data_IF_344520049450
#
_entry.id   IF_344520049450
#
_cell.length_a   1.000
_cell.length_b   1.000
_cell.length_c   1.000
_cell.angle_alpha   90.00
_cell.angle_beta   90.00
_cell.angle_gamma   90.00
#
_symmetry.space_group_name_H-M   'P 1'
#
loop_
_entity.id
_entity.type
_entity.pdbx_description
1 polymer ?
#
# COMPACT_ATOMS: atom_id res chain seq x y z
N UNK A 1 14.30 -5.89 9.83
CA UNK A 1 13.54 -4.54 11.41
C UNK A 1 14.85 -4.92 12.56
N UNK A 2 15.52 -5.96 12.86
CA UNK A 2 16.43 -6.06 13.70
C UNK A 2 17.78 -5.26 13.43
N UNK A 3 18.41 -5.37 12.02
CA UNK A 3 19.56 -4.10 11.83
C UNK A 3 19.11 -2.71 11.63
N UNK A 4 18.02 -2.39 11.93
CA UNK A 4 17.35 -0.77 12.30
C UNK A 4 16.79 0.00 11.42
N UNK A 5 16.11 -0.99 10.37
CA UNK A 5 15.41 -0.24 9.23
C UNK A 5 14.25 0.08 10.19
N UNK A 6 13.62 1.42 9.04
CA UNK A 6 12.28 2.07 9.85
C UNK A 6 11.22 1.75 8.34
N UNK A 7 11.22 0.97 7.30
CA UNK A 7 10.22 0.80 6.61
C UNK A 7 10.92 -0.86 6.17
N UNK A 8 9.83 -1.76 5.55
CA UNK A 8 10.61 -2.95 4.68
C UNK A 8 9.63 -2.69 3.61
N UNK A 9 9.49 -3.07 2.45
CA UNK A 9 9.31 -2.88 1.11
C UNK A 9 9.15 -4.09 0.26
N UNK A 10 7.99 -4.50 -0.32
CA UNK A 10 8.50 -5.76 -0.93
C UNK A 10 9.10 -5.82 -2.41
N UNK A 11 8.73 -5.17 -2.91
CA UNK A 11 9.49 -5.48 -4.58
C UNK A 11 10.51 -4.19 -4.56
N UNK A 12 11.37 -3.80 -5.75
CA UNK A 12 11.43 -2.39 -6.40
C UNK A 12 10.62 -2.26 -7.41
N UNK A 13 9.29 -2.47 -7.64
CA UNK A 13 8.84 -2.40 -9.33
C UNK A 13 9.33 -2.62 -10.30
N UNK A 14 10.40 -2.93 -10.52
CA UNK A 14 10.88 -3.23 -11.95
C UNK A 14 10.75 -4.91 -12.59
N UNK A 15 10.46 -5.77 -11.57
CA UNK A 15 10.55 -7.35 -11.75
C UNK A 15 9.42 -7.52 -11.45
N UNK A 16 8.90 -8.39 -12.15
CA UNK A 16 7.57 -9.48 -11.73
C UNK A 16 7.78 -10.88 -11.04
N UNK A 17 6.97 -11.28 -10.33
CA UNK A 17 5.91 -10.85 -9.59
C UNK A 17 6.29 -9.50 -9.05
N UNK A 18 5.73 -8.61 -8.54
CA UNK A 18 6.44 -7.40 -7.68
C UNK A 18 5.03 -7.93 -6.26
N UNK A 19 4.52 -7.06 -5.38
CA UNK A 19 4.02 -6.53 -4.62
C UNK A 19 2.86 -7.74 -5.17
N UNK A 20 2.17 -8.97 -3.75
CA UNK A 20 1.39 -9.81 -4.13
C UNK A 20 0.56 -9.63 -2.79
N UNK A 21 -0.59 -9.88 -2.60
CA UNK A 21 -0.82 -10.18 -1.08
C UNK A 21 -0.79 -11.27 -0.12
N UNK A 22 -0.23 -12.40 -0.69
CA UNK A 22 0.36 -13.36 0.27
C UNK A 22 1.48 -12.74 0.77
N UNK A 23 2.57 -12.32 -0.41
CA UNK A 23 3.66 -11.47 0.64
C UNK A 23 3.35 -10.34 1.38
N UNK A 24 2.85 -10.25 0.82
CA UNK A 24 2.19 -8.27 1.93
C UNK A 24 1.69 -8.94 3.42
N UNK A 25 0.87 -10.31 3.45
CA UNK A 25 0.66 -10.55 4.99
C UNK A 25 1.74 -11.20 5.73
N UNK A 26 2.59 -11.73 4.69
CA UNK A 26 3.91 -12.60 5.87
C UNK A 26 4.42 -11.11 5.89
N UNK A 27 5.04 -10.22 5.55
CA UNK A 27 5.85 -9.62 5.80
C UNK A 27 4.85 -8.51 6.99
N UNK A 28 4.15 -8.47 6.54
CA UNK A 28 2.64 -7.41 8.04
C UNK A 28 2.85 -8.57 9.18
N UNK A 29 2.55 -9.63 8.90
CA UNK A 29 3.14 -10.15 10.52
C UNK A 29 4.29 -10.24 11.22
N UNK A 30 5.34 -10.54 10.34
CA UNK A 30 7.03 -10.00 10.54
C UNK A 30 6.96 -8.86 11.49
N UNK A 31 6.25 -7.45 10.45
CA UNK A 31 6.21 -6.43 11.50
C UNK A 31 5.27 -6.66 12.73
N UNK A 32 4.38 -7.23 13.02
CA UNK A 32 3.53 -7.03 14.11
C UNK A 32 4.05 -7.89 15.15
N UNK A 33 4.62 -9.27 14.56
CA UNK A 33 5.59 -9.88 15.68
C UNK A 33 6.80 -8.89 16.24
N UNK A 34 7.76 -8.58 15.74
CA UNK A 34 8.84 -7.79 15.83
C UNK A 34 8.43 -6.59 16.80
N UNK A 35 7.21 -5.92 16.47
CA UNK A 35 6.69 -4.71 17.29
C UNK A 35 6.33 -5.42 18.60
N UNK A 36 5.59 -6.41 18.84
CA UNK A 36 5.52 -6.99 19.78
C UNK A 36 6.55 -7.25 20.94
N UNK A 37 7.57 -8.31 19.99
CA UNK A 37 8.86 -8.43 20.68
C UNK A 37 9.60 -7.58 21.39
N UNK A 38 9.51 -5.98 20.41
CA UNK A 38 10.57 -4.96 21.06
C UNK A 38 9.91 -3.40 21.23
N UNK A 39 8.97 -3.69 21.19
CA UNK A 39 8.24 -2.49 21.49
C UNK A 39 8.42 -1.02 20.51
N UNK A 40 9.29 -1.77 19.20
CA UNK A 40 9.57 -0.69 18.12
C UNK A 40 8.79 -0.80 17.06
N UNK A 41 7.90 0.23 16.50
CA UNK A 41 7.23 0.22 15.57
C UNK A 41 8.15 0.29 14.14
N UNK A 42 7.51 -0.64 13.21
CA UNK A 42 8.31 -0.48 11.66
C UNK A 42 7.19 -0.05 10.49
N UNK A 43 7.75 0.69 9.47
CA UNK A 43 6.51 0.77 8.68
C UNK A 43 6.45 -0.32 7.33
N UNK A 44 5.16 -0.03 6.64
CA UNK A 44 5.51 -0.97 5.54
C UNK A 44 4.67 -0.54 4.18
N UNK A 45 5.80 -0.84 3.30
CA UNK A 45 5.83 0.02 1.68
C UNK A 45 5.33 -1.38 0.89
N UNK A 46 4.01 -1.68 0.43
CA UNK A 46 3.50 -2.42 -0.42
C UNK A 46 4.41 -1.52 -1.97
N UNK A 47 4.85 -1.87 -2.69
CA UNK A 47 5.35 -1.43 -4.17
C UNK A 47 4.98 -2.14 -4.92
N UNK A 48 4.41 -1.50 -6.14
CA UNK A 48 4.90 -2.34 -7.64
C UNK A 48 3.89 -3.11 -8.16
N UNK A 49 3.22 -2.83 -9.13
CA UNK A 49 2.17 -4.02 -9.46
C UNK A 49 0.49 -3.71 -9.07
N UNK A 50 0.09 -2.22 -7.98
CA UNK A 50 -1.17 -2.01 -7.31
C UNK A 50 -1.28 -0.54 -8.15
N UNK A 51 -2.31 -0.93 -9.32
CA UNK A 51 -3.05 -0.16 -10.04
C UNK A 51 -4.42 0.44 -9.86
N UNK A 52 -4.89 -0.56 -9.38
CA UNK A 52 -6.37 0.38 -8.95
C UNK A 52 -6.81 0.86 -7.72
N UNK A 53 -7.77 1.16 -7.46
CA UNK A 53 -8.11 1.72 -5.81
C UNK A 53 -8.37 0.21 -5.00
N UNK A 54 -9.38 0.08 -6.19
CA UNK A 54 -9.67 -1.56 -5.28
C UNK A 54 -8.58 -2.54 -4.93
N UNK A 55 -7.69 -2.43 -5.57
CA UNK A 55 -6.01 -3.41 -4.84
C UNK A 55 -5.29 -2.61 -3.98
N UNK A 56 -5.60 -1.37 -3.95
CA UNK A 56 -5.29 -0.78 -2.61
C UNK A 56 -5.76 -0.48 -1.43
N UNK A 57 -6.97 -0.64 -1.35
CA UNK A 57 -8.12 -1.26 -0.88
C UNK A 57 -7.75 -2.36 0.08
N UNK A 58 -7.44 -3.17 -0.68
CA UNK A 58 -6.90 -4.82 0.19
C UNK A 58 -6.06 -4.63 1.05
N UNK A 59 -5.05 -3.73 0.39
CA UNK A 59 -3.58 -3.35 1.56
C UNK A 59 -4.49 -2.81 2.77
N UNK A 60 -4.77 -1.49 2.22
CA UNK A 60 -5.29 -0.82 3.43
C UNK A 60 -5.48 -1.80 4.83
N UNK A 61 -6.97 -2.70 4.21
CA UNK A 61 -7.46 -3.90 4.94
C UNK A 61 -6.73 -4.69 5.46
N UNK A 62 -5.61 -4.92 4.95
CA UNK A 62 -4.53 -6.34 5.57
C UNK A 62 -3.92 -5.52 6.59
N UNK A 63 -3.46 -4.56 6.45
CA UNK A 63 -3.03 -3.30 7.39
C UNK A 63 -3.38 -3.54 8.66
N UNK A 64 -4.85 -2.85 8.71
CA UNK A 64 -5.46 -2.85 10.01
C UNK A 64 -6.01 -3.93 10.60
N UNK A 65 -6.07 -5.43 9.58
CA UNK A 65 -6.78 -6.16 10.58
C UNK A 65 -5.12 -6.76 10.86
N UNK A 66 -3.94 -6.70 10.44
CA UNK A 66 -2.50 -7.50 11.11
C UNK A 66 -2.69 -6.32 11.86
N UNK A 67 -1.99 -4.97 11.51
CA UNK A 67 -1.32 -3.88 12.49
C UNK A 67 -2.12 -3.13 13.37
N UNK A 68 -3.31 -2.87 12.74
CA UNK A 68 -4.25 -2.12 13.68
C UNK A 68 -4.33 -0.36 12.73
N UNK A 69 -5.41 0.51 13.25
CA UNK A 69 -5.39 1.74 12.75
C UNK A 69 -4.48 2.39 12.74
N UNK A 70 -3.53 2.29 14.10
CA UNK A 70 -2.45 3.07 14.23
C UNK A 70 -0.98 2.99 13.24
N UNK A 71 -1.02 1.98 12.41
CA UNK A 71 -0.67 1.97 10.68
C UNK A 71 -0.88 2.24 10.28
N UNK A 72 -1.99 2.65 10.15
CA UNK A 72 -2.37 3.72 8.66
C UNK A 72 -2.60 4.86 9.01
N UNK A 73 -0.95 5.11 8.97
CA UNK A 73 -0.32 6.51 8.69
C UNK A 73 0.66 6.62 7.67
N UNK A 74 1.30 7.72 7.16
CA UNK A 74 1.85 8.65 5.92
C UNK A 74 3.24 7.85 6.84
N UNK A 75 3.77 7.38 7.78
CA UNK A 75 4.52 7.65 9.05
C UNK A 75 4.95 5.85 9.07
N UNK A 76 3.95 5.31 8.82
CA UNK A 76 4.17 3.44 9.32
C UNK A 76 3.56 2.85 7.47
N UNK A 77 2.67 3.17 7.21
CA UNK A 77 2.18 2.51 6.13
C UNK A 77 2.36 3.56 4.57
N UNK A 78 2.83 2.92 3.18
CA UNK A 78 2.93 3.67 2.20
C UNK A 78 2.70 2.51 0.34
N UNK A 79 1.85 2.77 0.08
CA UNK A 79 2.36 2.52 -1.56
C UNK A 79 2.85 3.02 -2.41
N UNK A 80 3.64 2.12 -2.93
CA UNK A 80 4.68 2.23 -3.80
C UNK A 80 4.05 2.45 -5.76
N UNK A 81 3.31 3.42 -5.72
CA UNK A 81 2.65 2.89 -7.18
C UNK A 81 3.11 4.68 -7.76
N UNK A 82 2.75 4.14 -9.56
CA UNK A 82 3.18 5.35 -10.34
C UNK A 82 1.65 5.31 -11.25
N UNK A 83 0.86 4.41 -11.65
CA UNK A 83 -0.35 4.36 -12.83
C UNK A 83 -1.72 4.90 -11.20
N UNK A 84 -1.49 3.77 -10.27
CA UNK A 84 -2.48 3.89 -9.03
C UNK A 84 -2.96 5.54 -9.12
N UNK A 85 -2.03 6.26 -9.16
CA UNK A 85 -2.99 7.82 -8.72
C UNK A 85 -4.10 8.27 -9.77
N UNK A 86 -3.87 7.96 -10.97
CA UNK A 86 -5.12 8.33 -11.87
C UNK A 86 -5.92 7.41 -11.80
N UNK A 87 -5.60 6.25 -11.25
CA UNK A 87 -7.48 5.47 -11.00
C UNK A 87 -8.12 5.93 -9.44
N UNK A 88 -7.84 6.04 -8.72
CA UNK A 88 -7.90 6.77 -7.26
C UNK A 88 -8.48 7.96 -7.52
N UNK A 89 -7.84 8.97 -8.23
CA UNK A 89 -8.53 10.05 -8.86
C UNK A 89 -9.67 10.11 -9.44
N UNK A 90 -10.16 9.23 -10.81
CA UNK A 90 -11.44 8.55 -11.38
C UNK A 90 -12.21 7.96 -10.20
N UNK A 91 -12.54 7.16 -8.91
CA UNK A 91 -12.83 6.34 -8.19
C UNK A 91 -13.23 8.07 -7.86
N UNK A 92 -13.01 8.77 -7.20
CA UNK A 92 -12.85 9.99 -6.38
C UNK A 92 -14.04 10.98 -7.08
N UNK A 93 -13.74 11.11 -8.41
CA UNK A 93 -14.60 12.34 -8.87
C UNK A 93 -15.84 11.26 -9.61
N UNK A 94 -15.96 10.04 -9.62
CA UNK A 94 -16.55 9.57 -9.95
C UNK A 94 -18.04 9.33 -9.05
N UNK A 95 -17.93 9.17 -8.13
CA UNK A 95 -18.51 9.36 -6.26
C UNK A 95 -18.92 10.56 -6.70
N UNK A 96 -18.56 11.59 -6.29
CA UNK A 96 -18.42 13.22 -6.64
C UNK A 96 -19.46 13.45 -7.08
N UNK A 97 -19.44 12.86 -8.51
CA UNK A 97 -20.20 14.02 -9.95
C UNK A 97 -21.25 12.59 -10.71
N UNK A 98 -20.60 11.39 -10.05
CA UNK A 98 -22.42 10.51 -10.51
C UNK A 98 -21.74 9.99 -11.83
N UNK A 99 -20.62 10.73 -12.40
CA UNK A 99 -20.09 10.03 -13.78
C UNK A 99 -18.96 10.42 -14.12
N UNK A 100 -18.17 8.95 -15.25
CA UNK A 100 -17.03 8.70 -15.22
C UNK A 100 -16.31 10.02 -15.82
N UNK A 101 -15.16 10.72 -15.47
CA UNK A 101 -14.41 11.21 -16.32
C UNK A 101 -13.15 10.38 -18.11
N UNK A 102 -12.89 11.17 -18.65
CA UNK A 102 -11.95 10.76 -19.82
C UNK A 102 -11.12 10.03 -19.03
N UNK A 103 -10.13 9.11 -19.67
CA UNK A 103 -9.07 8.90 -19.48
C UNK A 103 -7.47 9.85 -19.51
N UNK A 104 -8.39 10.55 -20.63
CA UNK A 104 -7.16 11.99 -20.77
C UNK A 104 -7.81 13.21 -20.16
N UNK A 105 -8.66 13.07 -18.78
CA UNK A 105 -8.90 14.55 -18.35
C UNK A 105 -7.42 14.60 -17.33
N UNK A 106 -6.63 13.13 -17.16
CA UNK A 106 -5.62 12.76 -16.10
C UNK A 106 -4.34 12.88 -16.58
N UNK A 107 -3.32 13.33 -16.28
CA UNK A 107 -2.10 13.05 -16.52
C UNK A 107 -1.67 11.99 -16.92
N UNK A 108 -0.81 11.46 -17.82
CA UNK A 108 -0.32 10.50 -18.57
C UNK A 108 1.05 10.38 -17.55
N UNK A 109 0.86 8.75 -17.09
CA UNK A 109 1.41 8.14 -16.28
C UNK A 109 3.05 7.54 -16.36
#
# INVERSE_FOLDING_TARGET
MTAGADFIKTSTGKIQPAATMPVAVVMLEAIRDFAWETGRAVGFKAAGGIRTARQAIGYLVAVNEILGEEWLTPERFRLGASSLLNDVLMQIFKERSGVYQSADDFSEA
#
